data_IF_584811821875
#
_entry.id   IF_584811821875
#
_cell.length_a   1.000
_cell.length_b   1.000
_cell.length_c   1.000
_cell.angle_alpha   90.00
_cell.angle_beta   90.00
_cell.angle_gamma   90.00
#
_symmetry.space_group_name_H-M   'P 1'
#
loop_
_entity.id
_entity.type
_entity.pdbx_description
1 polymer ?
#
# COMPACT_ATOMS: atom_id res chain seq x y z
N UNK A 1 -9.18 -8.83 -5.64
CA UNK A 1 -7.88 -8.59 -4.52
C UNK A 1 -6.19 -8.77 -5.08
N UNK A 2 -5.55 -7.94 -4.40
CA UNK A 2 -4.30 -8.80 -4.95
C UNK A 2 -3.30 -9.19 -3.70
N UNK A 3 -3.22 -10.55 -4.23
CA UNK A 3 -2.14 -11.30 -3.47
C UNK A 3 -0.64 -11.21 -3.35
N UNK A 4 -0.25 -10.69 -2.17
CA UNK A 4 1.10 -10.09 -1.92
C UNK A 4 2.30 -10.80 -2.52
N UNK A 5 2.23 -12.34 -2.55
CA UNK A 5 3.41 -12.50 -2.99
C UNK A 5 3.21 -12.67 -4.55
N UNK A 6 2.45 -12.13 -5.26
CA UNK A 6 1.92 -11.64 -6.60
C UNK A 6 2.65 -10.41 -6.83
N UNK A 7 2.56 -9.24 -5.68
CA UNK A 7 3.06 -7.91 -6.04
C UNK A 7 4.39 -8.23 -5.63
N UNK A 8 5.53 -8.43 -5.01
CA UNK A 8 6.22 -9.09 -4.73
C UNK A 8 7.31 -9.22 -5.93
N UNK A 9 6.67 -11.11 -6.68
CA UNK A 9 7.26 -11.82 -7.29
C UNK A 9 6.99 -10.63 -8.73
N UNK A 10 6.09 -9.79 -8.91
CA UNK A 10 5.93 -9.36 -10.64
C UNK A 10 6.88 -8.16 -10.13
N UNK A 11 7.15 -7.09 -9.00
CA UNK A 11 8.43 -6.23 -8.77
C UNK A 11 9.45 -6.75 -8.93
N UNK A 12 10.29 -7.84 -8.70
CA UNK A 12 11.31 -8.15 -9.55
C UNK A 12 11.64 -8.69 -10.53
N UNK A 13 10.44 -9.59 -11.07
CA UNK A 13 10.48 -9.70 -12.76
C UNK A 13 10.23 -8.80 -13.56
N UNK A 14 9.96 -7.64 -13.35
CA UNK A 14 9.90 -6.42 -14.16
C UNK A 14 10.77 -5.26 -13.60
N UNK A 15 11.57 -5.74 -13.30
CA UNK A 15 12.81 -4.59 -12.39
C UNK A 15 12.16 -3.49 -12.09
N UNK A 16 11.10 -3.84 -10.99
CA UNK A 16 10.65 -2.86 -10.65
C UNK A 16 9.32 -2.08 -11.33
N UNK A 17 9.23 -2.63 -12.36
CA UNK A 17 7.89 -1.31 -13.31
C UNK A 17 6.40 -1.61 -12.80
N UNK A 18 6.76 -3.35 -12.23
CA UNK A 18 5.02 -3.40 -11.53
C UNK A 18 4.77 -2.58 -9.82
N UNK A 19 6.01 -2.65 -9.53
CA UNK A 19 5.63 -1.67 -8.48
C UNK A 19 5.36 0.20 -8.85
N UNK A 20 5.58 0.18 -9.43
CA UNK A 20 4.92 1.83 -9.64
C UNK A 20 3.76 1.82 -10.25
N UNK A 21 3.44 0.60 -11.36
CA UNK A 21 1.75 0.27 -11.05
C UNK A 21 1.09 0.09 -9.92
N UNK A 22 1.64 -0.61 -9.07
CA UNK A 22 0.94 -1.01 -7.45
C UNK A 22 1.05 0.21 -7.09
N UNK A 23 1.58 0.97 -6.88
CA UNK A 23 1.22 2.31 -6.19
C UNK A 23 0.49 3.37 -6.93
N UNK A 24 0.38 3.34 -8.33
CA UNK A 24 -0.47 3.90 -9.14
C UNK A 24 -2.33 3.24 -8.63
N UNK A 25 -1.87 2.20 -9.20
CA UNK A 25 -3.62 1.66 -9.00
C UNK A 25 -4.08 1.69 -7.66
N UNK A 26 -3.50 0.90 -6.52
CA UNK A 26 -3.59 1.36 -5.33
C UNK A 26 -4.05 2.64 -4.69
N UNK A 27 -3.23 3.69 -5.13
CA UNK A 27 -3.47 4.93 -4.54
C UNK A 27 -5.08 5.42 -5.20
N UNK A 28 -5.02 5.00 -6.38
CA UNK A 28 -6.65 5.50 -7.57
C UNK A 28 -7.61 4.93 -6.81
N UNK A 29 -7.92 3.73 -7.09
CA UNK A 29 -8.62 2.55 -6.02
C UNK A 29 -8.98 3.33 -4.67
N UNK A 30 -8.11 3.77 -3.80
CA UNK A 30 -8.19 4.30 -2.39
C UNK A 30 -9.12 5.74 -2.49
N UNK A 31 -8.69 6.30 -3.64
CA UNK A 31 -8.90 7.87 -3.65
C UNK A 31 -10.51 8.10 -4.17
N UNK A 32 -10.63 7.10 -5.07
CA UNK A 32 -12.07 6.74 -6.04
C UNK A 32 -13.43 6.55 -5.09
N UNK A 33 -12.79 5.50 -3.85
CA UNK A 33 -14.03 5.04 -3.19
C UNK A 33 -13.93 5.90 -2.29
N UNK A 34 -12.91 6.22 -1.58
CA UNK A 34 -13.15 7.00 -0.30
C UNK A 34 -13.76 8.43 -0.83
N UNK A 35 -12.75 8.77 -1.60
CA UNK A 35 -13.31 10.38 -2.07
C UNK A 35 -11.47 11.37 -1.90
N UNK A 36 -10.63 10.50 -0.67
CA UNK A 36 -9.46 11.63 -0.26
C UNK A 36 -8.52 10.39 -0.47
N UNK A 37 -7.52 10.93 -0.07
CA UNK A 37 -6.06 10.81 -0.54
C UNK A 37 -5.20 11.16 -2.06
N UNK A 38 -3.98 11.10 -2.06
CA UNK A 38 -2.95 11.26 -3.48
C UNK A 38 -3.79 11.39 -4.30
N UNK A 39 -3.86 10.12 -5.11
CA UNK A 39 -4.62 9.18 -6.04
C UNK A 39 -3.30 9.12 -6.75
N UNK A 40 -3.79 7.91 -7.81
CA UNK A 40 -3.15 7.60 -8.56
C UNK A 40 -1.81 8.33 -9.67
N UNK A 41 -2.07 9.16 -10.08
CA UNK A 41 -1.59 10.28 -10.86
C UNK A 41 -0.32 10.88 -10.10
N UNK A 42 -0.63 11.42 -8.81
CA UNK A 42 0.36 12.14 -7.66
C UNK A 42 1.05 10.72 -7.15
N UNK A 43 0.26 9.52 -6.59
CA UNK A 43 1.30 8.21 -6.45
C UNK A 43 2.00 7.79 -7.07
N UNK A 44 2.24 8.02 -8.61
CA UNK A 44 3.00 7.38 -9.80
C UNK A 44 4.54 8.30 -9.39
N UNK A 45 4.12 9.44 -9.47
CA UNK A 45 4.68 10.90 -9.67
C UNK A 45 5.83 10.53 -8.07
N UNK A 46 5.32 10.85 -7.56
CA UNK A 46 6.03 10.10 -5.86
C UNK A 46 6.63 9.34 -5.96
N UNK A 47 6.48 7.69 -6.58
CA UNK A 47 6.66 6.64 -6.99
C UNK A 47 8.25 7.09 -7.26
N UNK A 48 8.39 7.40 -8.41
CA UNK A 48 9.54 7.92 -9.25
C UNK A 48 10.21 8.87 -8.24
N UNK A 49 10.11 9.49 -7.91
CA UNK A 49 11.11 10.30 -7.02
C UNK A 49 11.36 10.67 -5.99
N UNK A 50 10.26 10.02 -5.14
CA UNK A 50 10.39 9.67 -3.47
C UNK A 50 9.93 9.00 -2.99
N UNK A 51 9.99 7.38 -3.83
CA UNK A 51 9.31 6.32 -3.26
C UNK A 51 9.51 6.46 -1.94
N UNK A 52 10.30 6.60 -1.09
CA UNK A 52 10.50 5.89 0.37
C UNK A 52 9.09 6.98 1.16
N UNK A 53 8.47 7.65 0.44
CA UNK A 53 7.57 8.57 1.03
C UNK A 53 5.89 7.80 1.22
N UNK A 54 5.93 6.73 0.27
CA UNK A 54 4.81 6.07 -0.20
C UNK A 54 4.49 5.03 1.25
N UNK A 55 5.51 4.82 1.45
CA UNK A 55 5.43 3.87 2.51
C UNK A 55 5.04 4.26 3.89
N UNK A 56 4.70 5.47 4.00
CA UNK A 56 3.85 6.18 5.12
C UNK A 56 3.12 6.50 4.68
N UNK A 57 2.42 7.06 3.67
CA UNK A 57 1.32 7.64 3.06
C UNK A 57 0.45 6.45 2.64
N UNK A 58 0.84 4.87 2.02
CA UNK A 58 -0.38 4.05 1.77
C UNK A 58 -1.06 4.04 3.37
N UNK A 59 -0.13 3.67 4.02
CA UNK A 59 -0.67 2.93 5.38
C UNK A 59 -1.95 3.69 6.24
N UNK A 60 -1.50 4.91 5.84
CA UNK A 60 -2.02 6.40 6.39
C UNK A 60 -3.65 6.58 5.94
N UNK A 61 -3.44 6.73 4.21
CA UNK A 61 -4.30 6.35 3.29
C UNK A 61 -5.55 4.96 4.01
N UNK A 62 -4.74 4.11 4.10
CA UNK A 62 -6.05 2.57 4.13
C UNK A 62 -6.19 2.82 5.68
N UNK A 63 -5.76 3.57 7.14
CA UNK A 63 -5.58 3.84 8.30
C UNK A 63 -7.01 4.97 8.18
N UNK A 64 -7.21 5.83 7.99
CA UNK A 64 -8.50 6.83 7.19
C UNK A 64 -9.60 6.22 6.68
N UNK A 65 -9.50 5.38 5.84
CA UNK A 65 -10.17 4.17 5.18
C UNK A 65 -11.21 3.46 5.82
N UNK A 66 -10.29 2.68 7.04
CA UNK A 66 -10.74 1.86 7.91
C UNK A 66 -11.57 3.42 9.51
N UNK A 67 -10.95 4.53 9.41
CA UNK A 67 -11.59 5.15 10.33
C UNK A 67 -12.81 6.07 9.84
N UNK A 68 -13.05 6.38 8.33
CA UNK A 68 -14.14 6.51 7.95
C UNK A 68 -15.82 5.42 8.39
N UNK A 69 -14.89 4.27 8.25
CA UNK A 69 -16.35 3.27 8.58
C UNK A 69 -16.66 2.73 9.82
N UNK A 70 -15.88 3.47 11.07
CA UNK A 70 -15.69 3.15 12.16
C UNK A 70 -15.00 2.19 12.46
N UNK A 71 -14.05 1.43 11.96
CA UNK A 71 -13.55 0.40 11.81
C UNK A 71 -11.90 0.68 12.65
N UNK A 72 -11.17 -0.33 13.23
CA UNK A 72 -10.17 -0.36 13.73
C UNK A 72 -8.99 -0.53 12.84
N UNK A 73 -8.16 0.24 12.29
CA UNK A 73 -6.95 0.09 11.29
C UNK A 73 -5.82 -0.84 11.82
N UNK A 74 -5.65 -1.84 11.45
CA UNK A 74 -4.54 -2.77 11.66
C UNK A 74 -3.60 -2.49 11.10
N UNK A 75 -3.40 -0.79 10.20
CA UNK A 75 -2.24 -0.30 9.96
C UNK A 75 -2.12 1.20 9.98
N UNK A 76 -1.15 1.81 10.18
CA UNK A 76 -1.07 3.68 10.83
C UNK A 76 0.22 3.55 9.64
N UNK A 77 0.23 5.34 9.77
CA UNK A 77 1.03 6.01 9.01
C UNK A 77 2.65 5.31 9.77
N UNK A 78 2.78 5.19 10.75
CA UNK A 78 3.78 4.39 11.40
C UNK A 78 4.81 2.85 11.25
N UNK A 79 4.05 2.51 10.42
CA UNK A 79 3.73 0.96 9.38
C UNK A 79 4.77 1.33 8.68
N UNK A 80 5.01 2.95 7.55
CA UNK A 80 6.28 2.89 6.97
C UNK A 80 7.42 2.74 7.79
N UNK A 81 7.81 2.97 9.13
CA UNK A 81 9.28 2.73 9.55
C UNK A 81 9.37 1.02 9.41
N UNK A 82 8.70 0.09 8.75
CA UNK A 82 9.29 -1.10 8.26
C UNK A 82 10.06 -0.51 7.33
N UNK A 83 9.90 0.19 6.21
CA UNK A 83 10.32 0.23 4.94
C UNK A 83 11.65 1.17 5.20
N UNK A 84 11.86 1.89 5.87
CA UNK A 84 12.82 2.61 6.24
C UNK A 84 14.56 2.37 6.85
N UNK A 85 13.64 1.48 7.68
CA UNK A 85 14.98 0.95 9.21
C UNK A 85 15.36 -0.66 8.46
N UNK A 86 14.55 -1.01 7.47
CA UNK A 86 14.73 -2.52 7.31
C UNK A 86 16.12 -3.12 6.65
N UNK A 87 16.87 -1.74 6.03
CA UNK A 87 18.25 -1.47 5.28
C UNK A 87 18.86 -2.68 5.50
N UNK A 88 19.32 -3.25 6.46
CA UNK A 88 20.22 -4.11 7.11
C UNK A 88 20.13 -5.48 6.38
N UNK A 89 18.45 -6.04 6.15
CA UNK A 89 18.43 -7.24 6.49
C UNK A 89 17.41 -7.81 4.90
N UNK A 90 16.37 -7.07 4.75
CA UNK A 90 15.39 -7.60 3.66
C UNK A 90 14.21 -7.87 4.68
N UNK A 91 14.32 -8.25 5.82
CA UNK A 91 12.88 -8.45 6.37
C UNK A 91 12.22 -7.18 6.44
N UNK A 92 12.37 -6.03 6.90
CA UNK A 92 11.66 -5.08 6.93
C UNK A 92 10.66 -4.82 6.16
N UNK A 93 11.12 -4.24 4.42
CA UNK A 93 10.74 -4.09 3.39
C UNK A 93 9.01 -5.28 3.48
N UNK A 94 9.63 -7.05 3.46
CA UNK A 94 8.42 -7.94 3.93
C UNK A 94 7.22 -7.67 4.52
N UNK A 95 8.31 -7.32 5.77
CA UNK A 95 7.01 -6.87 7.03
C UNK A 95 6.23 -5.81 6.52
N UNK A 96 6.08 -4.98 5.93
CA UNK A 96 5.86 -3.44 5.75
C UNK A 96 4.71 -4.38 4.41
N UNK A 97 5.07 -5.07 3.54
CA UNK A 97 4.24 -5.49 2.59
C UNK A 97 3.16 -6.28 2.89
N UNK A 98 3.36 -7.20 3.95
CA UNK A 98 2.63 -8.40 4.68
C UNK A 98 1.82 -7.59 5.25
N UNK A 99 2.05 -6.24 6.13
CA UNK A 99 1.14 -5.57 6.65
C UNK A 99 0.01 -4.92 6.08
N UNK A 100 0.73 -3.85 4.79
CA UNK A 100 -0.04 -3.14 4.28
C UNK A 100 -1.14 -3.53 3.08
N UNK A 101 -0.52 -5.04 2.39
CA UNK A 101 -1.51 -5.86 1.84
C UNK A 101 -2.67 -6.65 2.54
N UNK A 102 -1.99 -6.67 3.35
CA UNK A 102 -3.23 -7.88 4.59
C UNK A 102 -4.24 -7.00 4.81
N UNK A 103 -3.63 -5.58 5.19
CA UNK A 103 -5.01 -4.12 5.34
C UNK A 103 -5.81 -4.31 4.19
N UNK A 104 -5.39 -3.74 3.59
CA UNK A 104 -5.48 -3.69 2.34
C UNK A 104 -6.85 -4.46 1.71
N UNK A 105 -6.24 -5.82 1.36
CA UNK A 105 -7.15 -6.89 1.12
C UNK A 105 -8.31 -7.13 2.30
N UNK A 106 -8.02 -6.78 3.69
CA UNK A 106 -9.49 -7.08 4.51
C UNK A 106 -10.29 -6.09 4.31
N UNK A 107 -9.71 -4.74 4.10
CA UNK A 107 -10.76 -3.48 3.90
C UNK A 107 -11.65 -3.92 2.21
N UNK A 108 -10.88 -4.55 1.70
CA UNK A 108 -11.99 -5.13 0.62
C UNK A 108 -12.62 -5.65 0.43
N UNK A 109 -12.32 -7.19 1.32
CA UNK A 109 -13.22 -8.29 1.56
C UNK A 109 -14.23 -7.43 2.24
N UNK A 110 -14.08 -6.72 3.51
CA UNK A 110 -15.24 -6.41 4.13
C UNK A 110 -16.05 -5.24 3.37
N UNK A 111 -15.77 -5.15 2.02
CA UNK A 111 -16.79 -4.54 1.17
C UNK A 111 -17.61 -5.43 0.27
N UNK A 112 -16.99 -6.64 0.27
CA UNK A 112 -17.60 -7.80 -0.76
C UNK A 112 -17.23 -8.03 -1.81
N UNK A 113 -16.19 -7.62 -1.82
CA UNK A 113 -14.94 -8.32 -2.82
C UNK A 113 -14.25 -9.52 -2.81
N UNK A 114 -14.59 -10.35 -3.63
CA UNK A 114 -14.42 -11.69 -3.72
C UNK A 114 -13.10 -12.04 -4.60
N UNK A 115 -12.24 -12.94 -4.02
CA UNK A 115 -10.81 -12.69 -4.43
C UNK A 115 -10.63 -13.65 -5.64
#
# INVERSE_FOLDING_TARGET
>A
MRHTGVVFLLGIITFGFYGLYWWYATHAELRDHTGEGMGGGVALLVAIFFSPILSFTLPAEIERAYQRRGLYPPVSAATGLWAIPGFLILVGPLVWLIKVNGALNAYWRSLGAVG
#
